data_IF_369471015741
#
_entry.id   IF_369471015741
#
_cell.length_a   1.000
_cell.length_b   1.000
_cell.length_c   1.000
_cell.angle_alpha   90.00
_cell.angle_beta   90.00
_cell.angle_gamma   90.00
#
_symmetry.space_group_name_H-M   'P 1'
#
loop_
_entity.id
_entity.type
_entity.pdbx_description
1 polymer ?
#
# COMPACT_ATOMS: atom_id res chain seq x y z
N UNK A 1 36.93 -5.99 -0.26
CA UNK A 1 36.02 -5.06 0.41
C UNK A 1 34.92 -4.75 -0.10
N UNK A 2 34.46 -3.83 -1.32
CA UNK A 2 33.80 -3.90 -1.85
C UNK A 2 32.57 -4.66 -2.20
N UNK A 3 32.66 -5.84 -2.91
CA UNK A 3 32.33 -6.60 -3.42
C UNK A 3 31.39 -7.62 -1.92
N UNK A 4 31.47 -7.66 -0.70
CA UNK A 4 30.95 -7.94 0.41
C UNK A 4 30.13 -7.18 0.76
N UNK A 5 30.26 -5.64 0.72
CA UNK A 5 29.67 -4.63 1.12
C UNK A 5 28.16 -4.65 0.31
N UNK A 6 28.58 -4.54 -1.30
CA UNK A 6 27.55 -5.19 -1.94
C UNK A 6 26.62 -5.93 -1.74
N UNK A 7 26.96 -7.00 -1.40
CA UNK A 7 25.89 -8.50 -1.37
C UNK A 7 25.76 -8.28 -0.12
N UNK A 8 25.98 -7.86 1.08
CA UNK A 8 24.84 -8.20 2.43
C UNK A 8 24.16 -6.23 2.45
N UNK A 9 24.19 -5.56 1.65
CA UNK A 9 23.29 -4.41 1.47
C UNK A 9 22.00 -5.14 0.22
N UNK A 10 22.18 -5.74 -0.87
CA UNK A 10 21.50 -6.17 -1.80
C UNK A 10 20.88 -7.25 -1.12
N UNK A 11 21.21 -7.98 0.01
CA UNK A 11 20.39 -8.89 0.81
C UNK A 11 19.44 -8.02 1.99
N UNK A 12 20.07 -6.80 2.58
CA UNK A 12 19.18 -6.31 3.51
C UNK A 12 18.51 -5.43 2.83
N UNK A 13 18.23 -4.85 1.37
CA UNK A 13 17.65 -4.28 0.99
C UNK A 13 16.28 -5.31 -0.19
N UNK A 14 16.86 -6.58 -0.42
CA UNK A 14 15.63 -8.04 -0.38
C UNK A 14 15.15 -7.84 0.68
N UNK A 15 15.50 -7.96 1.77
CA UNK A 15 14.94 -8.84 3.25
C UNK A 15 13.31 -7.50 3.71
N UNK A 16 13.61 -6.12 3.21
CA UNK A 16 13.03 -4.85 3.60
C UNK A 16 11.80 -4.96 2.52
N UNK A 17 12.13 -5.24 1.13
CA UNK A 17 11.51 -5.26 -0.03
C UNK A 17 10.37 -6.42 0.20
N UNK A 18 10.65 -7.73 0.65
CA UNK A 18 9.83 -8.92 1.33
C UNK A 18 9.04 -8.46 2.41
N UNK A 19 9.44 -7.54 3.37
CA UNK A 19 8.60 -7.11 4.46
C UNK A 19 7.68 -6.36 4.09
N UNK A 20 7.97 -5.40 2.83
CA UNK A 20 6.33 -4.84 2.14
C UNK A 20 6.09 -5.49 1.49
N UNK A 21 5.99 -6.42 0.85
CA UNK A 21 5.60 -7.19 0.01
C UNK A 21 4.66 -8.42 0.92
N UNK A 22 5.04 -8.76 2.29
CA UNK A 22 4.01 -9.64 3.04
C UNK A 22 2.92 -8.50 3.36
N UNK A 23 3.43 -7.09 4.24
CA UNK A 23 2.52 -6.39 4.65
C UNK A 23 1.16 -5.86 2.87
N UNK A 24 1.70 -5.99 1.97
CA UNK A 24 0.59 -5.67 1.09
C UNK A 24 -0.35 -6.97 0.78
N UNK A 25 0.33 -8.24 1.45
CA UNK A 25 -0.40 -9.06 1.36
C UNK A 25 -1.66 -9.18 2.53
N UNK A 26 -1.40 -8.58 3.29
CA UNK A 26 -1.95 -8.61 4.53
C UNK A 26 -3.13 -7.16 4.33
N UNK A 27 -2.37 -6.32 3.93
CA UNK A 27 -3.22 -5.12 3.26
C UNK A 27 -4.60 -5.73 2.04
N UNK A 28 -4.14 -6.62 1.22
CA UNK A 28 -5.21 -7.28 0.27
C UNK A 28 -6.44 -7.84 1.07
N UNK A 29 -5.64 -8.95 2.14
CA UNK A 29 -6.83 -9.69 2.86
C UNK A 29 -7.52 -8.90 3.36
N UNK A 30 -7.47 -8.16 4.26
CA UNK A 30 -7.71 -6.91 5.11
C UNK A 30 -9.14 -6.51 4.36
N UNK A 31 -8.73 -6.13 3.07
CA UNK A 31 -9.32 -4.89 2.22
C UNK A 31 -10.47 -5.99 2.29
N UNK A 32 -10.33 -7.11 1.66
CA UNK A 32 -11.62 -8.14 0.91
C UNK A 32 -12.25 -8.09 1.86
N UNK A 33 -11.94 -8.82 3.42
CA UNK A 33 -13.02 -9.06 4.26
C UNK A 33 -13.73 -8.41 4.95
N UNK A 34 -12.89 -7.27 4.91
CA UNK A 34 -13.79 -5.57 5.02
C UNK A 34 -14.86 -5.42 4.40
N UNK A 35 -15.14 -5.81 2.89
CA UNK A 35 -16.16 -4.83 2.33
C UNK A 35 -17.47 -5.64 2.56
N UNK A 36 -17.61 -6.43 3.11
CA UNK A 36 -19.43 -6.93 3.53
C UNK A 36 -19.34 -6.65 4.94
N UNK A 37 -18.55 -6.17 5.42
CA UNK A 37 -18.62 -5.77 7.08
C UNK A 37 -18.94 -4.10 7.03
N UNK A 38 -17.47 -3.94 6.39
CA UNK A 38 -17.80 -2.63 6.52
C UNK A 38 -18.94 -1.51 6.00
N UNK A 39 -19.59 -2.28 4.81
CA UNK A 39 -20.94 -1.96 3.95
C UNK A 39 -22.03 -2.19 5.00
N UNK A 40 -22.26 -3.19 6.01
CA UNK A 40 -23.25 -3.05 7.04
C UNK A 40 -22.81 -2.29 8.14
N UNK A 41 -21.94 -2.35 8.65
CA UNK A 41 -21.84 -1.15 9.48
C UNK A 41 -21.62 0.52 9.25
N UNK A 42 -21.21 0.50 8.26
CA UNK A 42 -21.68 1.82 7.67
C UNK A 42 -22.95 2.47 7.50
N UNK A 43 -23.48 1.38 6.71
CA UNK A 43 -25.30 1.50 6.55
C UNK A 43 -26.01 1.72 8.25
N UNK A 44 -25.17 0.92 9.16
CA UNK A 44 -25.91 1.28 10.30
C UNK A 44 -25.63 2.75 10.96
N UNK A 45 -24.55 2.87 10.31
CA UNK A 45 -24.15 4.09 10.82
C UNK A 45 -24.41 5.41 10.29
N UNK A 46 -25.03 5.02 9.21
CA UNK A 46 -25.35 6.28 8.37
C UNK A 46 -26.81 6.23 9.02
N UNK A 47 -27.64 5.74 8.99
CA UNK A 47 -29.04 5.46 9.44
C UNK A 47 -29.23 6.18 11.00
N UNK A 48 -28.28 5.96 11.82
CA UNK A 48 -27.50 6.30 13.31
C UNK A 48 -27.95 7.40 12.90
N UNK A 49 -26.86 8.27 12.46
CA UNK A 49 -26.83 9.78 11.74
C UNK A 49 -28.03 10.41 11.63
N UNK A 50 -28.94 9.57 10.73
CA UNK A 50 -29.84 10.84 10.07
C UNK A 50 -31.29 10.36 10.62
N UNK A 51 -31.41 10.18 11.99
CA UNK A 51 -32.28 9.96 13.08
C UNK A 51 -33.58 10.87 11.87
N UNK A 52 -34.44 10.38 11.12
CA UNK A 52 -35.46 10.34 11.12
C UNK A 52 -35.55 11.70 9.48
N UNK A 53 -34.50 11.75 8.65
CA UNK A 53 -34.74 11.61 6.87
C UNK A 53 -34.97 10.60 6.16
N UNK A 54 -36.23 11.27 5.71
CA UNK A 54 -36.74 10.42 4.53
C UNK A 54 -35.86 10.28 3.51
N UNK A 55 -34.87 9.37 4.01
CA UNK A 55 -34.17 9.33 2.62
C UNK A 55 -34.38 7.50 2.20
N UNK A 56 -34.49 7.67 0.92
CA UNK A 56 -34.71 6.30 0.13
C UNK A 56 -33.94 5.37 -0.14
N UNK A 57 -33.94 4.01 0.56
CA UNK A 57 -33.46 2.97 0.25
C UNK A 57 -32.12 2.92 -0.99
N UNK A 58 -32.73 3.67 -2.04
CA UNK A 58 -32.31 3.56 -3.74
C UNK A 58 -31.11 4.55 -3.29
N UNK A 59 -31.10 5.98 -2.57
CA UNK A 59 -30.48 6.84 -2.52
C UNK A 59 -29.07 6.60 -1.83
N UNK A 60 -29.80 5.06 -0.47
CA UNK A 60 -28.53 5.13 0.16
C UNK A 60 -27.55 4.17 -0.28
N UNK A 61 -28.33 3.27 -1.31
CA UNK A 61 -27.57 1.82 -1.98
C UNK A 61 -26.21 2.66 -2.98
N UNK A 62 -27.13 3.70 -3.67
CA UNK A 62 -25.79 4.80 -4.16
C UNK A 62 -24.65 5.19 -3.98
N UNK A 63 -24.98 5.86 -2.70
CA UNK A 63 -23.92 6.41 -1.84
C UNK A 63 -23.24 5.37 -1.01
N UNK A 64 -23.73 4.67 -0.61
CA UNK A 64 -22.59 3.30 -0.10
C UNK A 64 -21.59 2.83 -1.50
N UNK A 65 -22.28 2.20 -2.56
CA UNK A 65 -21.86 1.89 -3.50
C UNK A 65 -20.84 2.66 -4.27
N UNK A 66 -20.80 4.61 -4.30
CA UNK A 66 -19.59 5.64 -4.15
C UNK A 66 -18.80 5.40 -3.65
N UNK A 67 -19.45 5.42 -2.06
CA UNK A 67 -17.72 4.85 -1.23
C UNK A 67 -17.14 3.69 -1.16
N UNK A 68 -17.84 2.70 -1.68
CA UNK A 68 -17.06 1.50 -1.75
C UNK A 68 -16.27 1.27 -2.90
N UNK A 69 -16.54 2.32 -3.84
CA UNK A 69 -15.66 2.74 -5.38
C UNK A 69 -14.24 3.65 -4.97
N UNK A 70 -15.06 4.70 -4.11
CA UNK A 70 -13.97 5.61 -3.62
C UNK A 70 -12.59 5.02 -2.83
N UNK A 71 -13.23 4.43 -2.03
CA UNK A 71 -12.17 3.20 -0.38
C UNK A 71 -11.63 2.09 -1.22
N UNK A 72 -11.71 1.60 -2.60
CA UNK A 72 -11.11 0.55 -3.17
C UNK A 72 -9.62 0.88 -3.52
N UNK A 73 -9.16 -0.19 -2.82
CA UNK A 73 -7.18 0.16 -3.16
C UNK A 73 -6.84 -0.99 -3.73
N UNK A 74 -7.44 -1.83 -4.70
CA UNK A 74 -7.18 -3.00 -5.04
C UNK A 74 -6.35 -2.48 -6.52
N UNK A 75 -6.51 -1.16 -7.21
CA UNK A 75 -5.45 -0.76 -8.40
C UNK A 75 -4.23 -0.67 -7.77
N UNK A 76 -4.04 0.23 -6.35
CA UNK A 76 -3.08 0.62 -6.00
C UNK A 76 -1.63 -0.91 -5.14
N UNK A 77 -2.72 -1.88 -4.94
CA UNK A 77 -2.14 -2.79 -4.09
C UNK A 77 -1.52 -3.76 -5.58
N UNK A 78 -1.91 -3.74 -6.82
CA UNK A 78 -1.49 -4.27 -7.78
C UNK A 78 -0.46 -3.36 -8.64
N UNK A 79 -0.91 -2.68 -8.25
CA UNK A 79 0.97 -1.44 -8.87
C UNK A 79 2.21 -1.47 -7.92
N UNK A 80 1.79 -1.91 -6.55
CA UNK A 80 2.73 -2.03 -5.36
C UNK A 80 3.49 -3.17 -5.50
N UNK A 81 2.63 -4.35 -6.04
CA UNK A 81 3.20 -5.45 -6.04
C UNK A 81 3.96 -5.42 -7.84
N UNK A 82 3.94 -4.80 -8.55
CA UNK A 82 4.63 -4.83 -9.63
C UNK A 82 5.99 -4.32 -9.23
N UNK A 83 5.91 -3.22 -8.85
CA UNK A 83 7.08 -2.03 -8.59
C UNK A 83 8.27 -2.79 -7.73
N UNK A 84 7.71 -4.11 -6.48
CA UNK A 84 8.04 -4.69 -5.62
C UNK A 84 8.85 -5.68 -6.38
N UNK A 85 8.03 -6.18 -7.55
CA UNK A 85 9.09 -7.41 -8.25
C UNK A 85 9.97 -6.93 -9.02
N UNK A 86 9.57 -5.54 -9.53
CA UNK A 86 10.92 -4.81 -10.35
C UNK A 86 11.73 -4.47 -9.82
N UNK A 87 11.97 -3.85 -8.45
CA UNK A 87 13.11 -3.72 -7.47
C UNK A 87 13.40 -4.90 -7.38
N UNK A 88 13.08 -5.88 -6.67
CA UNK A 88 13.72 -7.18 -6.95
C UNK A 88 14.39 -7.80 -8.37
N UNK A 89 14.10 -7.28 -9.15
CA UNK A 89 14.74 -7.99 -9.96
C UNK A 89 16.07 -7.00 -10.38
N UNK A 90 15.88 -5.43 -9.82
CA UNK A 90 17.03 -4.55 -10.71
C UNK A 90 18.25 -4.97 -9.49
N UNK A 91 17.77 -5.37 -8.31
CA UNK A 91 18.96 -5.66 -6.78
C UNK A 91 19.96 -6.82 -7.97
N UNK A 92 18.96 -7.78 -8.45
CA UNK A 92 19.54 -8.82 -8.95
C UNK A 92 20.51 -8.98 -10.05
N UNK A 93 20.16 -8.32 -11.01
CA UNK A 93 20.90 -7.67 -12.29
C UNK A 93 22.11 -6.72 -11.77
N UNK A 94 22.94 -7.10 -12.32
CA UNK A 94 24.65 -6.72 -11.87
C UNK A 94 25.04 -5.19 -12.48
N UNK A 95 23.66 -4.32 -13.09
CA UNK A 95 23.20 -3.02 -13.22
C UNK A 95 22.81 -2.47 -12.45
N UNK A 96 23.60 -1.90 -11.22
CA UNK A 96 23.29 -1.36 -10.13
C UNK A 96 22.99 0.06 -10.50
N UNK A 97 21.72 0.31 -10.69
CA UNK A 97 21.39 1.86 -11.37
C UNK A 97 20.29 2.29 -10.35
N UNK A 98 21.38 2.77 -9.45
CA UNK A 98 20.96 3.65 -8.12
C UNK A 98 19.49 4.58 -8.81
N UNK A 99 20.10 4.98 -9.68
CA UNK A 99 18.37 5.93 -10.06
C UNK A 99 17.07 5.44 -10.77
N UNK A 100 17.32 4.11 -11.37
CA UNK A 100 16.52 3.30 -11.06
C UNK A 100 15.43 2.46 -10.20
N UNK A 101 16.44 2.11 -9.19
CA UNK A 101 15.60 2.01 -7.56
C UNK A 101 15.07 3.15 -7.16
N UNK A 102 15.88 4.65 -6.87
CA UNK A 102 15.44 5.51 -6.66
C UNK A 102 14.11 5.82 -7.26
N UNK A 103 13.82 5.78 -8.20
CA UNK A 103 12.37 6.16 -8.96
C UNK A 103 11.20 4.62 -8.52
N UNK A 104 11.63 3.48 -8.30
CA UNK A 104 10.71 2.79 -8.17
C UNK A 104 10.53 3.05 -6.31
N UNK A 105 11.47 3.63 -5.62
CA UNK A 105 11.11 3.87 -4.38
C UNK A 105 10.15 5.05 -3.97
N UNK A 106 9.92 5.88 -4.88
CA UNK A 106 9.12 7.01 -5.25
C UNK A 106 7.77 6.67 -5.68
N UNK A 107 7.45 5.25 -6.67
CA UNK A 107 6.58 4.81 -6.88
C UNK A 107 6.02 4.10 -6.06
N UNK A 108 6.58 3.01 -5.11
CA UNK A 108 6.12 2.25 -4.27
C UNK A 108 5.50 3.30 -3.03
N UNK A 109 6.15 4.57 -2.53
CA UNK A 109 5.82 5.43 -1.65
C UNK A 109 3.78 6.12 -2.03
N UNK A 110 4.13 6.15 -3.67
CA UNK A 110 2.98 6.92 -4.22
C UNK A 110 1.92 6.41 -3.80
N UNK A 111 2.36 4.67 -4.73
CA UNK A 111 1.17 3.93 -4.12
C UNK A 111 0.25 3.17 -2.70
N UNK A 112 1.61 3.86 -1.96
CA UNK A 112 1.29 3.63 0.07
C UNK A 112 0.44 4.62 0.49
N UNK A 113 0.86 6.25 0.14
CA UNK A 113 -0.03 7.43 0.16
C UNK A 113 -1.12 7.25 -0.41
N UNK A 114 -1.55 6.90 -1.69
CA UNK A 114 -3.32 6.64 -1.99
C UNK A 114 -3.81 5.36 -1.22
N UNK A 115 -3.00 3.84 -0.94
CA UNK A 115 -3.71 3.59 -0.15
C UNK A 115 -4.37 3.97 0.89
N UNK A 116 -2.97 4.91 1.85
CA UNK A 116 -3.42 5.47 3.32
C UNK A 116 -4.33 6.29 3.45
N UNK A 117 -4.57 7.24 1.64
CA UNK A 117 -5.75 8.18 1.58
C UNK A 117 -7.34 7.91 1.31
N UNK A 118 -7.20 6.40 0.91
CA UNK A 118 -8.57 5.96 0.45
C UNK A 118 -8.99 4.96 1.31
N UNK A 119 -8.38 4.33 2.12
CA UNK A 119 -9.04 3.24 3.17
C UNK A 119 -9.54 3.51 3.99
N UNK A 120 -10.81 3.67 4.81
CA UNK A 120 -11.24 3.39 5.87
C UNK A 120 -10.75 2.56 6.99
N UNK A 121 -10.18 1.48 6.72
CA UNK A 121 -9.46 0.83 7.91
C UNK A 121 -8.28 1.76 8.35
N UNK A 122 -8.52 1.75 9.75
CA UNK A 122 -6.61 2.31 10.43
C UNK A 122 -5.96 1.10 10.64
N UNK A 123 -6.15 0.05 10.66
CA UNK A 123 -5.24 -1.39 10.12
C UNK A 123 -4.89 -0.68 9.13
N UNK A 124 -5.18 -0.96 8.10
CA UNK A 124 -4.40 -0.47 6.61
C UNK A 124 -3.84 0.68 6.51
N UNK A 125 -4.48 1.74 7.30
CA UNK A 125 -3.99 3.10 7.30
C UNK A 125 -1.83 3.02 8.18
N UNK A 126 -2.00 2.36 9.22
CA UNK A 126 -0.82 1.86 9.71
C UNK A 126 -0.17 0.82 8.91
N UNK A 127 -0.81 0.10 8.31
CA UNK A 127 0.37 -1.25 7.19
C UNK A 127 0.42 0.26 5.97
N UNK A 128 -0.11 1.10 5.41
CA UNK A 128 0.32 1.72 4.93
C UNK A 128 1.50 2.84 5.28
N UNK A 129 1.56 3.24 6.26
CA UNK A 129 2.44 4.76 7.25
C UNK A 129 3.43 3.15 7.22
N UNK A 130 3.74 2.21 7.80
CA UNK A 130 5.01 0.85 7.83
C UNK A 130 5.66 0.63 6.35
N UNK A 131 4.94 0.67 5.27
CA UNK A 131 5.33 0.74 4.05
C UNK A 131 6.36 1.59 3.61
N UNK A 132 5.63 3.21 4.14
CA UNK A 132 6.13 4.07 3.54
C UNK A 132 7.67 4.29 4.26
N UNK A 133 7.71 4.20 5.41
CA UNK A 133 8.78 4.17 6.64
C UNK A 133 9.94 3.50 5.58
N UNK A 134 9.51 2.24 5.60
CA UNK A 134 10.42 1.26 4.95
C UNK A 134 11.09 1.74 3.52
N UNK A 135 10.45 2.33 2.96
CA UNK A 135 10.58 2.56 1.62
C UNK A 135 11.61 4.32 1.47
N UNK A 136 11.31 4.69 2.81
CA UNK A 136 12.00 5.61 2.83
C UNK A 136 13.66 5.12 3.73
N UNK A 137 13.61 4.46 4.45
CA UNK A 137 14.81 3.83 4.53
C UNK A 137 15.79 3.06 3.86
N UNK A 138 14.73 2.32 2.98
CA UNK A 138 15.54 2.00 1.33
C UNK A 138 16.31 2.95 0.40
N UNK A 139 15.83 3.99 0.38
CA UNK A 139 15.95 4.82 -0.17
C UNK A 139 17.44 5.97 0.09
N UNK A 140 17.96 6.08 1.58
CA UNK A 140 18.27 6.65 2.46
C UNK A 140 19.59 5.89 2.03
N UNK A 141 19.24 4.40 2.23
CA UNK A 141 20.72 3.21 1.87
C UNK A 141 21.06 3.31 0.70
N UNK A 142 20.07 3.57 -0.25
CA UNK A 142 20.60 3.53 -1.88
C UNK A 142 21.64 4.70 -2.03
N UNK A 143 21.15 5.96 -1.76
CA UNK A 143 22.32 7.25 -1.43
C UNK A 143 23.02 7.15 -0.88
N UNK A 144 23.43 6.49 0.06
CA UNK A 144 24.56 6.38 1.07
C UNK A 144 25.64 5.09 0.29
N UNK A 145 25.60 5.02 -0.72
CA UNK A 145 26.21 4.12 -1.69
C UNK A 145 26.30 5.02 -3.16
N UNK A 146 25.45 5.66 -3.91
CA UNK A 146 25.57 6.46 -4.84
C UNK A 146 27.00 7.25 -4.21
#
# INVERSE_FOLDING_TARGET
MKLNEGKELSKDLSNRINEIKKTVKEINTNARESVVEHHSLLKERIKLLLQDTNITPERLDVELALLADKSDISEECVRLNSHLKFFNECINHDESNGRRLNFLCQEINREANTIASKTLSTEISHKAIFIKEETEKIREQIQNIE
#
